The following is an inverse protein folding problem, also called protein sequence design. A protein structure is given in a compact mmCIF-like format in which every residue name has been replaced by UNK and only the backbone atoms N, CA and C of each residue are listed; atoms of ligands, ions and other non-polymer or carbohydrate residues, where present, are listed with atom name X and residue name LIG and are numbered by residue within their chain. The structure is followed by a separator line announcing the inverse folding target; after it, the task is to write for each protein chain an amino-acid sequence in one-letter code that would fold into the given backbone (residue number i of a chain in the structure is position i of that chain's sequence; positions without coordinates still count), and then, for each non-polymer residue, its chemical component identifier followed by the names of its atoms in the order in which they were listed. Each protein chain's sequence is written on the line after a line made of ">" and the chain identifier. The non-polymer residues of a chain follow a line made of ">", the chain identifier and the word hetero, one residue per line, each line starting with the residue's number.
data_IF_039327314675
#
_entry.id   IF_039327314675
#
_cell.length_a   1.000
_cell.length_b   1.000
_cell.length_c   1.000
_cell.angle_alpha   90.00
_cell.angle_beta   90.00
_cell.angle_gamma   90.00
#
_symmetry.space_group_name_H-M   'P 1'
#
loop_
_entity.id
_entity.type
_entity.pdbx_description
1 polymer ?
#
# COMPACT_ATOMS: atom_id res chain seq x y z
N UNK A 1 -33.67 -5.70 -20.48
CA UNK A 1 -32.37 -4.86 -20.02
C UNK A 1 -31.44 -5.49 -21.02
N UNK A 2 -30.90 -4.73 -21.49
CA UNK A 2 -29.85 -4.41 -22.40
C UNK A 2 -28.34 -5.07 -22.28
N UNK A 3 -27.72 -6.95 -22.60
CA UNK A 3 -27.00 -6.93 -21.90
C UNK A 3 -25.81 -5.75 -22.22
N UNK A 4 -25.73 -5.57 -23.82
CA UNK A 4 -24.63 -4.27 -24.01
C UNK A 4 -24.36 -3.12 -23.14
N UNK A 5 -25.37 -2.66 -22.68
CA UNK A 5 -24.92 -1.32 -22.10
C UNK A 5 -23.89 -1.65 -20.29
N UNK A 6 -24.46 -3.24 -19.96
CA UNK A 6 -23.28 -3.65 -18.84
C UNK A 6 -22.19 -3.57 -19.41
N UNK A 7 -21.15 -3.85 -20.35
CA UNK A 7 -20.20 -4.10 -21.42
C UNK A 7 -19.43 -3.06 -21.00
N UNK A 8 -20.63 -2.02 -21.74
CA UNK A 8 -19.47 -0.30 -21.33
C UNK A 8 -18.93 0.01 -20.40
N UNK A 9 -18.66 -1.12 -19.26
CA UNK A 9 -17.73 -0.93 -18.20
C UNK A 9 -16.81 -0.08 -18.48
N UNK A 10 -16.87 1.25 -17.67
CA UNK A 10 -15.46 2.09 -18.19
C UNK A 10 -14.69 1.36 -17.56
N UNK A 11 -13.12 1.00 -18.22
CA UNK A 11 -11.96 0.26 -18.04
C UNK A 11 -11.45 1.74 -16.91
N UNK A 12 -10.94 1.20 -15.90
CA UNK A 12 -10.74 2.24 -15.11
C UNK A 12 -9.35 3.03 -15.48
N UNK A 13 -8.65 3.17 -16.39
CA UNK A 13 -7.99 3.95 -17.71
C UNK A 13 -8.90 4.99 -18.10
N UNK A 14 -10.24 4.53 -18.82
CA UNK A 14 -11.32 5.85 -18.94
C UNK A 14 -11.39 6.61 -17.85
N UNK A 15 -11.61 5.62 -17.05
CA UNK A 15 -12.41 6.51 -15.45
C UNK A 15 -11.31 7.49 -14.69
N UNK A 16 -10.41 7.06 -15.60
CA UNK A 16 -9.05 7.84 -15.09
C UNK A 16 -8.77 9.02 -16.21
N UNK A 17 -8.72 9.24 -17.30
CA UNK A 17 -8.60 9.73 -18.04
C UNK A 17 -9.49 10.65 -17.94
N UNK A 18 -10.88 10.44 -17.91
CA UNK A 18 -12.23 11.31 -17.82
C UNK A 18 -11.55 12.51 -16.75
N UNK A 19 -11.58 11.54 -15.55
CA UNK A 19 -10.94 12.84 -14.42
C UNK A 19 -10.02 13.70 -14.35
N UNK A 20 -8.94 13.01 -14.95
CA UNK A 20 -7.73 14.05 -15.45
C UNK A 20 -8.43 14.94 -16.61
N UNK A 21 -9.38 14.65 -17.20
CA UNK A 21 -9.94 15.55 -18.17
C UNK A 21 -11.19 16.92 -17.73
N UNK A 22 -11.79 16.36 -16.60
CA UNK A 22 -12.47 16.82 -15.70
C UNK A 22 -12.17 18.12 -14.89
N UNK A 23 -11.18 17.45 -14.66
CA UNK A 23 -10.41 18.48 -13.50
C UNK A 23 -9.39 19.20 -13.40
N UNK A 24 -9.20 19.57 -15.56
CA UNK A 24 -8.62 20.32 -16.14
C UNK A 24 -7.19 19.85 -15.83
N UNK A 25 -6.41 18.94 -15.22
CA UNK A 25 -5.29 18.09 -14.62
C UNK A 25 -4.10 18.47 -16.04
N UNK A 26 -3.23 18.55 -15.59
CA UNK A 26 -2.07 17.96 -16.83
C UNK A 26 -1.59 17.00 -16.96
N UNK A 27 -1.94 16.53 -17.89
CA UNK A 27 -1.66 14.65 -18.40
C UNK A 27 -0.19 14.44 -17.87
N UNK A 28 0.81 15.67 -18.23
CA UNK A 28 2.10 15.47 -18.45
C UNK A 28 2.72 15.31 -16.76
N UNK A 29 2.19 15.93 -15.97
CA UNK A 29 2.69 16.99 -14.88
C UNK A 29 1.43 16.56 -13.67
N UNK A 30 1.32 15.43 -13.73
CA UNK A 30 0.23 15.07 -12.40
C UNK A 30 1.02 14.63 -11.25
N UNK A 31 -0.07 14.98 -10.11
CA UNK A 31 0.14 15.12 -8.84
C UNK A 31 -0.85 13.78 -8.20
N UNK A 32 0.29 12.90 -8.03
CA UNK A 32 -0.60 11.93 -7.71
C UNK A 32 -1.97 12.03 -6.13
N UNK A 33 -0.95 13.08 -5.40
CA UNK A 33 -1.78 13.20 -4.01
C UNK A 33 -3.65 13.55 -4.66
N UNK A 34 -3.37 14.89 -5.46
CA UNK A 34 -4.95 14.99 -5.96
C UNK A 34 -5.10 14.18 -6.99
N UNK A 35 -4.95 13.60 -7.77
CA UNK A 35 -5.48 12.46 -8.38
C UNK A 35 -5.95 11.45 -7.42
N UNK A 36 -5.34 10.94 -6.48
CA UNK A 36 -6.03 10.21 -5.53
C UNK A 36 -6.91 10.43 -4.71
N UNK A 37 -6.96 12.06 -4.42
CA UNK A 37 -8.36 12.48 -3.66
C UNK A 37 -9.50 12.78 -4.32
N UNK A 38 -9.49 13.02 -5.51
CA UNK A 38 -9.93 13.22 -6.57
C UNK A 38 -11.14 11.95 -7.14
N UNK A 39 -10.31 10.82 -7.50
CA UNK A 39 -10.61 9.56 -7.80
C UNK A 39 -11.35 9.33 -6.67
N UNK A 40 -11.46 9.09 -5.25
CA UNK A 40 -11.94 8.32 -4.51
C UNK A 40 -13.25 9.81 -4.21
N UNK A 41 -13.19 10.71 -4.13
CA UNK A 41 -14.57 11.83 -4.48
C UNK A 41 -15.28 11.64 -5.33
N UNK A 42 -14.80 11.43 -6.61
CA UNK A 42 -15.74 10.75 -7.71
C UNK A 42 -16.38 9.76 -7.36
N UNK A 43 -15.75 8.51 -6.70
CA UNK A 43 -16.32 7.27 -6.66
C UNK A 43 -17.47 7.47 -5.36
N UNK A 44 -17.13 7.86 -4.25
CA UNK A 44 -18.11 8.13 -3.48
C UNK A 44 -19.73 8.38 -3.74
N UNK A 45 -19.43 9.86 -4.80
CA UNK A 45 -20.10 10.67 -5.47
C UNK A 45 -21.39 9.56 -6.49
N UNK A 46 -20.77 8.64 -6.97
CA UNK A 46 -21.17 7.48 -7.72
C UNK A 46 -21.74 6.66 -6.91
N UNK A 47 -21.72 6.24 -5.48
CA UNK A 47 -22.00 5.28 -4.72
C UNK A 47 -23.34 6.29 -4.07
N UNK A 48 -23.50 7.27 -4.01
CA UNK A 48 -24.38 7.95 -3.17
C UNK A 48 -25.69 8.16 -4.48
N UNK A 49 -25.37 7.85 -5.57
CA UNK A 49 -26.60 8.06 -6.75
C UNK A 49 -27.02 6.85 -7.75
N UNK A 50 -26.37 5.57 -7.89
CA UNK A 50 -26.21 4.32 -7.96
C UNK A 50 -25.01 3.28 -7.65
N UNK A 51 -25.57 2.31 -6.52
CA UNK A 51 -24.07 0.94 -6.53
C UNK A 51 -23.41 0.54 -7.54
N UNK A 52 -23.55 0.84 -8.67
CA UNK A 52 -23.18 0.43 -9.97
C UNK A 52 -21.48 0.59 -10.40
N UNK A 53 -20.98 0.55 -9.55
CA UNK A 53 -19.51 1.08 -9.66
C UNK A 53 -18.40 -0.55 -9.58
N UNK A 54 -18.11 -0.36 -10.94
CA UNK A 54 -17.10 -1.52 -11.55
C UNK A 54 -15.60 -1.86 -10.35
N UNK A 55 -15.97 -2.72 -10.02
CA UNK A 55 -14.73 -3.90 -9.08
C UNK A 55 -13.08 -2.88 -9.67
N UNK A 56 -12.58 -2.93 -10.77
CA UNK A 56 -11.62 -2.38 -11.09
C UNK A 56 -11.48 -1.03 -11.26
N UNK A 57 -12.33 0.22 -11.04
CA UNK A 57 -12.60 0.92 -10.99
C UNK A 57 -12.19 1.19 -9.24
N UNK A 58 -12.84 0.67 -8.73
CA UNK A 58 -12.59 0.53 -6.90
C UNK A 58 -11.17 0.23 -6.86
N UNK A 59 -10.45 -1.39 -7.09
CA UNK A 59 -8.99 -1.70 -6.73
C UNK A 59 -8.08 -0.65 -7.66
N UNK A 60 -8.46 0.61 -8.54
CA UNK A 60 -7.13 1.21 -9.35
C UNK A 60 -7.44 2.37 -8.33
N UNK A 61 -8.55 2.85 -7.44
CA UNK A 61 -8.39 4.00 -6.58
C UNK A 61 -7.76 3.10 -5.13
N UNK A 62 -8.22 2.13 -4.69
CA UNK A 62 -7.67 1.79 -4.02
C UNK A 62 -5.91 1.70 -3.74
N UNK A 63 -5.57 1.64 -5.06
CA UNK A 63 -3.99 1.66 -5.23
C UNK A 63 -3.33 3.05 -5.15
N UNK A 64 -4.25 3.90 -5.52
CA UNK A 64 -4.23 5.26 -6.05
C UNK A 64 -3.76 5.61 -4.36
N UNK A 65 -4.54 5.02 -3.88
CA UNK A 65 -4.73 5.43 -2.20
C UNK A 65 -3.53 5.45 -1.37
N UNK A 66 -2.68 3.76 -2.09
CA UNK A 66 -1.48 3.26 -1.20
C UNK A 66 -0.34 4.06 -1.92
N UNK A 67 -0.33 4.54 -2.91
CA UNK A 67 0.74 5.34 -3.82
C UNK A 67 0.85 6.66 -2.78
N UNK A 68 -0.25 7.27 -2.51
CA UNK A 68 -0.56 8.17 -1.18
C UNK A 68 0.10 8.27 0.07
N UNK A 69 -0.35 7.01 0.53
CA UNK A 69 0.07 6.60 1.84
C UNK A 69 1.90 6.51 1.57
N UNK A 70 2.76 5.48 0.52
CA UNK A 70 3.68 5.18 0.64
C UNK A 70 4.29 7.04 0.21
N UNK A 71 3.94 7.37 -0.35
CA UNK A 71 4.62 9.19 -0.23
C UNK A 71 4.78 9.66 0.79
N UNK A 72 4.15 9.63 1.97
CA UNK A 72 3.56 10.14 2.76
C UNK A 72 4.81 9.60 3.66
N UNK A 73 5.38 8.55 4.00
CA UNK A 73 5.90 7.94 5.29
C UNK A 73 7.96 8.36 5.33
N UNK A 74 7.88 9.39 4.76
CA UNK A 74 9.29 10.17 4.81
C UNK A 74 9.57 11.49 5.44
N UNK A 75 8.40 11.92 6.64
CA UNK A 75 9.14 12.71 7.14
C UNK A 75 9.19 11.84 8.46
N UNK A 76 10.83 12.10 8.77
CA UNK A 76 11.05 11.24 10.06
C UNK A 76 10.21 12.15 11.04
N UNK A 77 9.38 11.54 11.88
CA UNK A 77 8.58 11.77 13.22
C UNK A 77 10.03 13.00 13.63
N UNK A 78 10.16 14.38 13.48
CA UNK A 78 10.71 15.17 14.14
C UNK A 78 10.90 14.75 15.74
N UNK A 79 11.95 14.30 16.30
CA UNK A 79 12.36 13.12 17.20
C UNK A 79 11.70 14.50 18.26
N UNK A 80 10.85 14.38 18.99
CA UNK A 80 10.36 15.33 19.88
C UNK A 80 11.30 15.18 20.95
N UNK A 81 12.47 16.01 21.30
CA UNK A 81 13.36 16.44 21.85
C UNK A 81 12.49 16.28 23.68
N UNK A 82 12.52 15.54 24.06
CA UNK A 82 12.07 15.55 24.88
C UNK A 82 13.23 16.36 26.15
N UNK A 83 13.64 17.50 26.93
CA UNK A 83 14.14 17.97 27.14
C UNK A 83 14.63 17.50 28.86
N UNK A 84 15.45 16.23 28.46
CA UNK A 84 16.40 15.59 29.39
C UNK A 84 17.50 16.30 29.64
N UNK A 85 17.31 17.16 31.13
CA UNK A 85 18.58 17.85 31.74
C UNK A 85 19.30 16.90 31.60
N UNK A 86 20.81 17.70 31.33
CA UNK A 86 22.02 17.45 31.00
C UNK A 86 22.75 16.13 32.05
N UNK A 87 22.90 14.89 31.74
CA UNK A 87 24.02 14.39 32.42
C UNK A 87 25.48 14.67 31.40
N UNK A 88 26.42 15.26 32.55
CA UNK A 88 27.55 15.33 31.41
C UNK A 88 28.30 14.50 31.38
N UNK A 89 28.55 13.47 30.13
CA UNK A 89 29.75 12.82 30.11
C UNK A 89 30.24 13.60 28.86
N UNK A 90 31.77 13.32 29.17
CA UNK A 90 32.63 13.67 28.22
C UNK A 90 32.53 12.49 27.24
N UNK A 91 33.11 12.29 25.91
CA UNK A 91 34.18 12.21 25.28
C UNK A 91 33.85 11.83 23.91
N UNK A 92 34.75 12.37 22.62
CA UNK A 92 34.68 12.12 21.07
C UNK A 92 34.62 12.87 20.42
N UNK A 93 34.71 13.57 19.28
CA UNK A 93 34.71 13.98 18.37
C UNK A 93 34.51 13.31 17.31
N UNK A 94 33.88 12.25 17.10
CA UNK A 94 33.16 11.40 15.80
C UNK A 94 32.05 12.03 15.32
N UNK A 95 32.24 12.01 14.02
CA UNK A 95 31.53 12.77 13.57
C UNK A 95 30.23 11.87 12.56
N UNK A 96 29.07 12.07 13.51
CA UNK A 96 27.89 10.86 13.64
C UNK A 96 27.78 10.72 11.70
N UNK A 97 27.79 9.17 11.34
CA UNK A 97 27.65 8.97 9.78
C UNK A 97 25.94 9.27 9.70
N UNK A 98 25.30 10.30 9.68
CA UNK A 98 24.04 10.42 8.58
C UNK A 98 23.62 9.51 7.65
N UNK A 99 23.24 8.38 7.33
CA UNK A 99 23.13 7.50 6.55
C UNK A 99 22.04 8.76 5.90
N UNK A 100 22.02 9.24 4.70
CA UNK A 100 20.91 10.29 4.56
C UNK A 100 20.07 9.63 3.60
N UNK A 101 18.95 9.00 3.81
CA UNK A 101 18.20 7.81 3.30
C UNK A 101 17.83 8.82 2.03
N UNK A 102 18.14 7.98 0.56
CA UNK A 102 17.64 8.27 -0.40
C UNK A 102 16.13 8.99 -0.76
N UNK A 103 16.05 10.46 -0.04
CA UNK A 103 14.67 10.82 -0.38
C UNK A 103 14.18 10.82 -1.60
N UNK A 104 12.94 9.33 -2.07
CA UNK A 104 12.72 9.83 -2.94
C UNK A 104 11.49 11.12 -3.10
N UNK A 105 12.01 11.88 -4.47
CA UNK A 105 11.69 12.96 -4.54
C UNK A 105 10.15 12.71 -5.00
N UNK A 106 9.27 13.51 -4.46
CA UNK A 106 8.04 13.48 -4.96
C UNK A 106 8.38 14.16 -6.55
N UNK A 107 8.53 13.13 -7.15
CA UNK A 107 8.73 13.66 -8.95
C UNK A 107 7.02 13.67 -9.23
N UNK A 108 6.56 14.81 -10.01
CA UNK A 108 5.45 14.84 -11.09
C UNK A 108 5.70 13.78 -12.08
N UNK A 109 4.59 12.65 -12.18
CA UNK A 109 4.46 11.63 -12.90
C UNK A 109 3.45 11.90 -14.04
N UNK A 110 3.90 11.31 -14.97
CA UNK A 110 3.03 11.25 -16.55
C UNK A 110 2.11 10.35 -16.31
N UNK A 111 0.82 10.23 -16.81
CA UNK A 111 -0.39 9.83 -16.97
C UNK A 111 -0.12 8.91 -17.27
N UNK A 112 0.62 8.61 -18.39
CA UNK A 112 1.05 7.07 -18.97
C UNK A 112 1.64 6.17 -17.70
N UNK A 113 3.01 6.65 -17.12
CA UNK A 113 3.55 6.00 -16.42
C UNK A 113 2.96 5.64 -14.87
N UNK A 114 1.84 6.97 -14.43
CA UNK A 114 1.30 6.37 -13.37
C UNK A 114 -0.36 5.07 -14.25
N UNK A 115 -0.65 5.10 -15.11
CA UNK A 115 -1.35 4.20 -15.75
C UNK A 115 -0.58 2.55 -15.56
N UNK A 116 0.63 2.90 -16.16
CA UNK A 116 1.65 1.72 -16.24
C UNK A 116 1.77 1.10 -14.98
N UNK A 117 2.20 1.78 -13.84
CA UNK A 117 2.46 1.02 -12.66
C UNK A 117 1.19 0.58 -11.66
N UNK A 118 -0.02 1.34 -12.11
CA UNK A 118 -1.24 0.68 -11.62
C UNK A 118 -1.45 -0.65 -12.45
N UNK A 119 -1.54 -0.87 -13.82
CA UNK A 119 -1.64 -2.22 -14.40
C UNK A 119 -0.38 -3.03 -13.86
N UNK A 120 0.53 -2.80 -13.61
CA UNK A 120 1.74 -2.99 -13.21
C UNK A 120 1.52 -4.02 -11.85
N UNK A 121 1.19 -3.26 -11.05
CA UNK A 121 0.28 -3.93 -9.45
C UNK A 121 -0.85 -4.97 -9.71
N UNK A 122 -1.98 -4.44 -10.51
CA UNK A 122 -3.01 -5.69 -10.86
C UNK A 122 -2.39 -6.73 -11.21
N UNK A 123 -1.51 -6.85 -12.21
CA UNK A 123 -0.68 -7.88 -12.90
C UNK A 123 -0.11 -8.91 -12.38
N UNK A 124 0.34 -8.06 -10.82
CA UNK A 124 1.48 -8.91 -9.85
C UNK A 124 0.93 -9.23 -8.82
N UNK A 125 -0.43 -9.01 -8.32
CA UNK A 125 -1.44 -8.84 -7.47
C UNK A 125 -1.65 -10.87 -7.15
N UNK A 126 -1.62 -11.38 -8.13
CA UNK A 126 -1.87 -12.72 -8.13
C UNK A 126 -1.01 -14.03 -7.51
N UNK A 127 0.17 -13.06 -6.49
CA UNK A 127 0.98 -14.15 -5.86
C UNK A 127 1.30 -13.89 -4.28
N UNK A 128 0.27 -14.77 -3.52
CA UNK A 128 0.77 -14.53 -2.10
C UNK A 128 -0.08 -16.27 -1.93
N UNK A 129 0.36 -16.95 -2.50
CA UNK A 129 0.18 -18.67 -2.27
C UNK A 129 0.44 -18.27 -0.69
N UNK A 130 -0.12 -18.50 0.89
CA UNK A 130 0.16 -18.45 2.28
C UNK A 130 0.51 -19.97 1.97
N UNK A 131 1.66 -20.38 1.40
CA UNK A 131 1.95 -22.08 2.17
C UNK A 131 1.49 -21.60 3.67
N UNK A 132 0.64 -22.21 4.23
CA UNK A 132 0.69 -22.09 5.77
C UNK A 132 1.48 -23.21 6.19
N UNK A 133 2.29 -23.61 6.39
CA UNK A 133 3.16 -24.78 6.85
C UNK A 133 2.09 -25.46 7.93
N UNK A 134 1.59 -26.69 7.70
CA UNK A 134 0.46 -27.64 8.38
C UNK A 134 1.40 -27.60 9.69
N UNK A 135 0.95 -27.64 10.96
CA UNK A 135 1.91 -27.40 11.99
C UNK A 135 2.50 -28.96 11.88
N UNK A 136 4.12 -29.16 12.22
CA UNK A 136 4.74 -30.14 11.89
C UNK A 136 4.13 -30.90 13.54
N UNK A 137 3.93 -32.28 12.87
CA UNK A 137 2.93 -33.29 13.68
C UNK A 137 4.37 -33.66 14.29
N UNK A 138 4.43 -33.58 15.67
CA UNK A 138 5.70 -33.58 16.29
C UNK A 138 5.54 -35.01 16.82
N UNK A 139 6.48 -36.23 16.03
CA UNK A 139 6.05 -37.31 16.59
C UNK A 139 6.92 -37.65 17.62
N UNK A 140 6.42 -37.44 18.54
CA UNK A 140 6.97 -37.34 20.65
C UNK A 140 6.81 -39.19 20.27
N UNK A 141 7.64 -40.23 20.40
CA UNK A 141 8.01 -41.24 20.35
C UNK A 141 8.20 -41.77 22.13
N UNK A 142 7.11 -41.17 23.04
CA UNK A 142 6.94 -41.60 24.28
C UNK A 142 7.73 -42.79 24.64
N UNK A 143 8.62 -42.93 25.50
CA UNK A 143 9.32 -43.95 25.90
C UNK A 143 8.58 -44.96 26.83
N UNK A 144 8.50 -46.32 26.96
CA UNK A 144 7.95 -47.06 27.42
C UNK A 144 7.93 -46.93 29.01
N UNK A 145 6.48 -46.67 29.02
CA UNK A 145 6.76 -46.03 30.82
C UNK A 145 6.42 -47.66 31.75
N UNK A 146 8.27 -47.52 32.46
CA UNK A 146 8.50 -48.34 33.13
C UNK A 146 7.76 -48.19 34.21
N UNK A 147 6.68 -48.41 34.82
CA UNK A 147 5.81 -48.40 35.60
C UNK A 147 5.56 -49.58 36.49
N UNK A 148 6.27 -50.30 37.27
CA UNK A 148 6.27 -51.32 37.68
C UNK A 148 7.61 -52.20 37.76
N UNK A 149 8.86 -52.02 38.93
CA UNK A 149 9.71 -52.91 39.06
C UNK A 149 10.24 -52.15 40.49
N UNK A 150 9.68 -51.81 41.21
CA UNK A 150 10.11 -51.36 42.85
C UNK A 150 9.27 -51.45 44.42
N UNK A 151 8.75 -52.92 44.49
CA UNK A 151 8.15 -52.79 45.56
C UNK A 151 8.17 -55.00 45.71
N UNK A 152 9.24 -55.17 46.33
CA UNK A 152 8.98 -56.20 46.76
C UNK A 152 10.39 -56.88 47.26
#
# INVERSE_FOLDING_TARGET
>A
MDLMEMVVQPTWREFLVDLVQSEKMDPWDIDLCEVADKCIERVKNWESMDLHIPANVILASSLLLRFKADALEWKPLEEYTVEEEPVMLIQEDLPELILKPNRPRARRVTLQELMTAVESVMKSGRRVQRIIPSPIALNVQLPPKTMGERIS
#
